data_IF_669698968544
#
_entry.id   IF_669698968544
#
_cell.length_a   1.000
_cell.length_b   1.000
_cell.length_c   1.000
_cell.angle_alpha   90.00
_cell.angle_beta   90.00
_cell.angle_gamma   90.00
#
_symmetry.space_group_name_H-M   'P 1'
#
loop_
_entity.id
_entity.type
_entity.pdbx_description
1 polymer ?
#
# COMPACT_ATOMS: atom_id res chain seq x y z
N UNK A 1 -1.69 -6.59 14.45
CA UNK A 1 -2.52 -5.82 13.84
C UNK A 1 -3.53 -5.71 15.31
N UNK A 2 -3.42 -4.50 16.18
CA UNK A 2 -3.97 -3.83 17.24
C UNK A 2 -5.12 -3.87 17.36
N UNK A 3 -5.71 -4.15 18.11
CA UNK A 3 -7.76 -4.73 18.45
C UNK A 3 -7.35 -2.87 18.86
N UNK A 4 -6.82 -2.40 19.93
CA UNK A 4 -7.08 -0.82 20.23
C UNK A 4 -7.29 -0.07 19.30
N UNK A 5 -6.45 0.06 17.95
CA UNK A 5 -5.95 0.48 17.16
C UNK A 5 -8.16 0.82 16.03
N UNK A 6 -8.31 -0.73 15.83
CA UNK A 6 -9.54 -0.95 14.99
C UNK A 6 -10.54 -0.39 16.24
N UNK A 7 -10.40 0.00 17.12
CA UNK A 7 -11.92 0.70 18.20
C UNK A 7 -11.57 1.83 18.10
N UNK A 8 -10.28 2.62 17.72
CA UNK A 8 -10.02 3.94 17.39
C UNK A 8 -10.86 3.91 16.43
N UNK A 9 -10.62 3.84 15.19
CA UNK A 9 -10.94 3.57 13.91
C UNK A 9 -12.89 3.99 13.88
N UNK A 10 -12.99 2.70 14.58
CA UNK A 10 -15.05 3.04 14.76
C UNK A 10 -15.11 3.76 15.48
N UNK A 11 -14.63 4.57 16.87
CA UNK A 11 -14.67 5.85 17.78
C UNK A 11 -14.38 6.84 16.84
N UNK A 12 -13.68 6.93 15.84
CA UNK A 12 -13.42 8.01 15.28
C UNK A 12 -14.48 8.34 14.14
N UNK A 13 -15.05 7.21 13.31
CA UNK A 13 -15.89 7.00 12.26
C UNK A 13 -17.27 7.65 13.09
N UNK A 14 -17.45 7.20 14.21
CA UNK A 14 -18.88 7.55 14.80
C UNK A 14 -18.96 8.94 15.54
N UNK A 15 -17.75 9.42 15.68
CA UNK A 15 -17.39 11.21 15.75
C UNK A 15 -17.77 11.77 14.48
N UNK A 16 -17.50 11.42 13.28
CA UNK A 16 -17.89 11.95 12.11
C UNK A 16 -18.72 11.59 11.37
N UNK A 17 -19.98 10.79 12.17
CA UNK A 17 -21.39 10.53 11.67
C UNK A 17 -20.55 9.20 10.90
N UNK A 18 -20.11 8.64 10.03
CA UNK A 18 -20.12 7.50 9.58
C UNK A 18 -20.28 6.29 10.32
N UNK A 19 -19.86 5.10 9.56
CA UNK A 19 -19.86 3.40 9.89
C UNK A 19 -18.77 3.18 9.23
N UNK A 20 -17.96 2.21 9.25
CA UNK A 20 -16.64 1.25 9.22
C UNK A 20 -17.12 -0.20 9.59
N UNK A 21 -16.46 -0.92 8.56
CA UNK A 21 -16.47 -2.16 9.11
C UNK A 21 -14.60 -2.70 9.33
N UNK A 22 -14.25 -2.92 10.48
CA UNK A 22 -13.02 -3.10 10.70
C UNK A 22 -12.87 -4.84 10.80
N UNK A 23 -11.76 -5.19 10.37
CA UNK A 23 -11.04 -6.99 10.35
C UNK A 23 -9.97 -6.80 11.24
N UNK A 24 -9.64 -7.53 12.36
CA UNK A 24 -8.41 -7.88 12.69
C UNK A 24 -8.19 -9.12 11.94
N UNK A 25 -7.04 -8.93 10.93
CA UNK A 25 -6.81 -10.29 10.43
C UNK A 25 -5.12 -9.89 10.11
N UNK A 26 -4.25 -10.73 9.30
CA UNK A 26 -3.19 -11.03 8.79
C UNK A 26 -3.67 -10.49 7.61
N UNK A 27 -2.98 -9.37 7.04
CA UNK A 27 -3.19 -8.72 5.12
C UNK A 27 -2.78 -9.22 4.65
N UNK A 28 -2.12 -10.31 4.74
CA UNK A 28 -1.32 -11.53 3.42
C UNK A 28 -2.59 -12.08 3.06
N UNK A 29 -2.83 -12.59 4.02
CA UNK A 29 -4.20 -13.71 4.18
C UNK A 29 -5.16 -13.22 4.46
N UNK A 30 -5.41 -12.05 4.17
CA UNK A 30 -7.29 -11.16 4.22
C UNK A 30 -7.33 -11.16 2.58
N UNK A 31 -6.45 -10.50 1.72
CA UNK A 31 -6.04 -10.22 0.73
C UNK A 31 -6.38 -11.19 -0.33
N UNK A 32 -5.49 -12.66 -0.02
CA UNK A 32 -5.54 -13.77 -0.42
C UNK A 32 -7.19 -14.20 -0.49
N UNK A 33 -7.94 -14.37 0.77
CA UNK A 33 -9.51 -14.14 1.36
C UNK A 33 -10.38 -13.83 0.34
N UNK A 34 -10.02 -12.45 -0.07
CA UNK A 34 -11.25 -11.87 -0.99
C UNK A 34 -10.76 -12.16 -2.53
N UNK A 35 -9.55 -12.08 -2.94
CA UNK A 35 -9.35 -12.69 -3.96
C UNK A 35 -10.30 -14.30 -4.55
N UNK A 36 -10.29 -15.16 -3.62
CA UNK A 36 -10.68 -16.32 -3.59
C UNK A 36 -12.01 -16.30 -3.41
N UNK A 37 -12.54 -15.50 -2.42
CA UNK A 37 -14.26 -15.26 -2.88
C UNK A 37 -14.77 -14.05 -3.59
N UNK A 38 -13.93 -13.58 -4.64
CA UNK A 38 -14.04 -12.88 -5.88
C UNK A 38 -14.72 -11.91 -5.77
N UNK A 39 -14.07 -11.24 -4.54
CA UNK A 39 -14.41 -10.04 -3.81
C UNK A 39 -13.91 -8.67 -4.93
N UNK A 40 -14.57 -7.59 -5.28
CA UNK A 40 -13.81 -6.16 -6.02
C UNK A 40 -14.24 -5.10 -5.09
N UNK A 41 -13.46 -4.52 -5.38
CA UNK A 41 -13.38 -2.79 -4.76
C UNK A 41 -13.03 -1.50 -5.53
N UNK A 42 -13.90 -0.75 -5.54
CA UNK A 42 -13.54 0.54 -6.54
C UNK A 42 -12.49 0.87 -6.30
N UNK A 43 -11.78 0.99 -4.76
CA UNK A 43 -10.73 1.29 -4.38
C UNK A 43 -9.95 0.74 -3.58
N UNK A 44 -9.02 0.41 -3.27
CA UNK A 44 -7.80 -0.41 -2.56
C UNK A 44 -6.65 0.41 -2.12
N UNK A 45 -6.61 0.42 -0.76
CA UNK A 45 -5.40 1.74 0.10
C UNK A 45 -5.10 0.76 0.43
N UNK A 46 -3.40 0.39 0.38
CA UNK A 46 -2.42 -0.25 1.03
C UNK A 46 -1.63 0.19 1.70
N UNK A 47 -1.74 0.30 2.52
CA UNK A 47 -0.32 1.37 3.69
C UNK A 47 0.12 0.34 4.97
N UNK A 48 0.89 -0.35 4.32
CA UNK A 48 1.45 -1.28 5.35
C UNK A 48 2.55 -0.50 5.96
N UNK A 49 3.01 -1.84 7.26
CA UNK A 49 4.78 -0.49 8.32
C UNK A 49 5.44 -0.88 7.22
N UNK A 50 6.41 -0.09 7.64
CA UNK A 50 8.12 -0.62 6.88
C UNK A 50 8.18 -1.77 7.07
N UNK A 51 8.42 -2.73 5.56
CA UNK A 51 8.67 -3.72 5.63
C UNK A 51 10.42 -3.90 6.36
N UNK A 52 11.74 -2.80 5.83
CA UNK A 52 12.70 -2.95 6.02
C UNK A 52 12.58 -1.64 6.72
N UNK A 53 13.65 -2.18 7.89
CA UNK A 53 14.34 -0.88 8.68
C UNK A 53 15.85 -1.12 8.48
N UNK A 54 16.58 -1.98 7.98
CA UNK A 54 18.20 -1.94 7.19
C UNK A 54 18.40 -2.12 5.80
N UNK A 55 19.40 -1.77 5.06
CA UNK A 55 19.76 -2.01 3.91
C UNK A 55 19.65 -3.26 3.44
N UNK A 56 20.26 -4.64 4.26
CA UNK A 56 20.34 -5.68 4.01
C UNK A 56 18.87 -6.40 4.01
N UNK A 57 17.73 -5.66 4.20
CA UNK A 57 16.64 -7.17 4.54
C UNK A 57 15.83 -5.81 3.35
N UNK A 58 16.36 -5.20 2.22
CA UNK A 58 15.67 -4.72 1.22
C UNK A 58 15.08 -5.63 -0.08
N UNK A 59 15.67 -6.52 0.08
CA UNK A 59 15.28 -7.66 -1.00
C UNK A 59 14.07 -8.31 -0.47
N UNK A 60 14.15 -8.47 1.01
CA UNK A 60 12.92 -9.04 1.54
C UNK A 60 11.78 -8.30 1.27
N UNK A 61 11.94 -6.83 1.48
CA UNK A 61 10.71 -6.19 1.57
C UNK A 61 10.41 -6.16 0.32
N UNK A 62 10.92 -6.12 -0.29
CA UNK A 62 10.63 -5.94 -1.76
C UNK A 62 9.53 -6.94 -1.96
N UNK A 63 10.02 -8.31 -1.81
CA UNK A 63 8.54 -9.31 -1.71
C UNK A 63 7.44 -9.23 -0.96
N UNK A 64 7.24 -9.08 -0.16
CA UNK A 64 6.13 -8.31 0.41
C UNK A 64 5.15 -7.34 0.17
N UNK A 65 5.99 -6.45 -0.14
CA UNK A 65 5.40 -5.30 -1.23
C UNK A 65 4.97 -5.72 -2.76
N UNK A 66 5.77 -6.47 -3.43
CA UNK A 66 4.70 -7.03 -4.82
C UNK A 66 3.85 -8.39 -4.22
N UNK A 67 3.98 -8.69 -3.21
CA UNK A 67 2.86 -9.75 -2.32
C UNK A 67 1.35 -9.32 -2.71
N UNK A 68 1.47 -8.13 -1.89
CA UNK A 68 0.43 -7.48 -1.02
C UNK A 68 -0.44 -6.44 -2.55
N UNK A 69 0.82 -6.02 -3.30
CA UNK A 69 0.36 -5.35 -4.11
C UNK A 69 -0.50 -6.17 -5.22
N UNK A 70 0.16 -7.74 -5.64
CA UNK A 70 -0.55 -8.48 -6.49
C UNK A 70 -1.77 -8.24 -6.01
N UNK A 71 -1.95 -9.15 -4.99
CA UNK A 71 -3.26 -9.14 -4.69
C UNK A 71 -4.24 -7.79 -4.20
N UNK A 72 -3.50 -6.67 -4.41
CA UNK A 72 -4.13 -5.40 -4.24
C UNK A 72 -4.81 -5.39 -5.30
N UNK A 73 -3.57 -5.55 -7.12
CA UNK A 73 -4.26 -5.38 -8.37
C UNK A 73 -5.58 -6.25 -8.31
N UNK A 74 -5.70 -7.40 -7.84
CA UNK A 74 -6.59 -8.55 -8.27
C UNK A 74 -7.94 -8.43 -7.94
N UNK A 75 -7.77 -7.49 -6.66
CA UNK A 75 -9.12 -7.59 -5.77
C UNK A 75 -9.64 -6.03 -6.63
N UNK A 76 -8.89 -5.38 -7.05
CA UNK A 76 -9.58 -3.45 -7.18
C UNK A 76 -10.20 -4.08 -8.21
N UNK A 77 -11.63 -3.52 -8.88
CA UNK A 77 -12.42 -2.80 -10.05
C UNK A 77 -11.50 -2.77 -11.25
N UNK A 78 -12.00 -3.14 -12.56
CA UNK A 78 -11.89 -2.62 -13.56
C UNK A 78 -12.06 -1.06 -13.30
N UNK A 79 -11.49 0.10 -13.89
CA UNK A 79 -12.04 1.65 -13.78
C UNK A 79 -11.42 2.18 -12.01
N UNK A 80 -11.42 1.30 -11.47
CA UNK A 80 -10.92 1.68 -10.36
C UNK A 80 -9.36 2.15 -9.58
N UNK A 81 -9.42 2.52 -8.53
CA UNK A 81 -8.16 2.69 -8.22
C UNK A 81 -7.44 1.97 -6.44
N UNK A 82 -6.30 1.44 -7.28
CA UNK A 82 -4.91 1.13 -5.94
C UNK A 82 -4.59 2.26 -5.54
N UNK A 83 -3.88 2.14 -4.38
CA UNK A 83 -3.31 3.70 -3.90
C UNK A 83 -2.18 2.18 -3.04
N UNK A 84 -0.85 2.54 -3.29
CA UNK A 84 -0.20 1.69 -2.56
C UNK A 84 0.99 2.69 -1.80
N UNK A 85 1.61 2.71 -0.77
CA UNK A 85 1.91 3.40 0.29
C UNK A 85 3.31 2.52 0.80
N UNK A 86 4.84 3.05 0.77
CA UNK A 86 5.45 2.82 1.36
C UNK A 86 6.31 3.47 2.25
N UNK A 87 6.87 3.62 3.22
CA UNK A 87 7.44 4.68 4.78
C UNK A 87 8.92 3.68 4.88
N UNK A 88 9.13 3.25 3.93
CA UNK A 88 10.90 2.23 4.58
C UNK A 88 11.52 3.55 3.46
N UNK A 89 12.54 3.78 4.59
CA UNK A 89 13.97 4.28 4.20
C UNK A 89 14.45 4.35 3.56
N UNK A 90 14.75 2.99 3.49
CA UNK A 90 15.84 1.92 3.03
C UNK A 90 15.46 1.81 1.74
N UNK A 91 13.88 2.31 1.23
CA UNK A 91 13.42 1.89 -0.19
C UNK A 91 13.55 2.62 -0.96
N UNK A 92 14.56 2.86 -1.87
CA UNK A 92 14.23 3.94 -2.72
C UNK A 92 13.07 3.91 -3.58
N UNK A 93 12.92 5.53 -4.03
CA UNK A 93 11.92 5.46 -4.57
C UNK A 93 11.67 4.67 -6.37
N UNK A 94 12.60 4.38 -6.77
CA UNK A 94 13.15 3.17 -8.00
C UNK A 94 12.53 2.14 -7.97
N UNK A 95 13.34 1.46 -6.75
CA UNK A 95 12.82 -0.25 -6.05
C UNK A 95 11.79 -0.24 -5.72
N UNK A 96 10.56 1.26 -5.17
CA UNK A 96 9.27 1.02 -5.21
C UNK A 96 8.76 1.45 -6.09
N UNK A 97 9.02 1.69 -7.31
CA UNK A 97 8.31 1.46 -8.60
C UNK A 97 8.42 0.48 -9.66
N UNK A 98 9.90 0.04 -9.21
CA UNK A 98 10.27 -1.50 -10.29
C UNK A 98 9.72 -2.37 -9.65
N UNK A 99 8.97 -2.83 -7.97
CA UNK A 99 7.94 -3.82 -7.41
C UNK A 99 6.53 -3.72 -8.06
N UNK A 100 6.27 -2.33 -8.05
CA UNK A 100 5.07 -1.68 -8.67
C UNK A 100 5.01 -2.51 -10.05
N UNK A 101 6.23 -2.10 -10.58
CA UNK A 101 6.06 -2.75 -12.20
C UNK A 101 5.72 -4.30 -12.17
N UNK A 102 6.67 -4.82 -11.56
CA UNK A 102 6.89 -6.14 -11.40
C UNK A 102 5.42 -6.81 -10.85
N UNK A 103 4.82 -5.77 -9.88
CA UNK A 103 3.43 -6.36 -9.52
C UNK A 103 2.61 -6.20 -10.56
N UNK A 104 2.58 -5.47 -11.55
CA UNK A 104 1.56 -5.12 -12.68
C UNK A 104 1.50 -6.60 -13.08
N UNK A 105 2.85 -6.73 -13.78
CA UNK A 105 2.96 -7.75 -14.57
C UNK A 105 2.93 -8.93 -14.19
N UNK A 106 3.03 -9.59 -12.90
CA UNK A 106 2.50 -10.54 -12.51
C UNK A 106 1.30 -11.32 -12.05
N UNK A 107 0.46 -9.87 -12.16
CA UNK A 107 -0.95 -10.00 -11.63
C UNK A 107 -1.81 -9.79 -12.89
N UNK A 108 -1.17 -9.62 -14.25
CA UNK A 108 -2.10 -9.80 -15.46
C UNK A 108 -2.96 -9.13 -15.45
N UNK A 109 -2.69 -7.34 -14.71
CA UNK A 109 -3.76 -6.52 -14.50
C UNK A 109 -3.16 -5.08 -15.35
N UNK A 110 -3.60 -5.09 -16.45
CA UNK A 110 -2.83 -3.67 -16.68
C UNK A 110 -3.58 -1.97 -15.87
N UNK A 111 -2.61 -1.44 -15.25
CA UNK A 111 -2.70 -0.21 -14.30
C UNK A 111 -1.77 0.73 -15.28
N UNK A 112 -2.51 1.86 -15.02
CA UNK A 112 -1.84 3.40 -15.47
C UNK A 112 -1.29 3.68 -14.01
N UNK A 113 0.09 4.62 -13.79
CA UNK A 113 0.45 5.51 -12.72
C UNK A 113 -0.34 6.96 -12.88
N UNK A 114 -1.01 7.43 -11.89
CA UNK A 114 -2.04 8.45 -12.12
C UNK A 114 -1.22 10.18 -11.79
N UNK A 115 -1.02 9.29 -10.25
CA UNK A 115 0.15 10.41 -9.52
C UNK A 115 0.86 9.52 -8.56
N UNK A 116 1.87 10.09 -8.39
CA UNK A 116 3.04 9.66 -7.25
C UNK A 116 3.54 11.12 -6.19
N UNK A 117 3.32 10.54 -5.01
CA UNK A 117 3.26 11.72 -4.16
C UNK A 117 4.51 11.37 -2.93
N UNK A 118 4.95 11.80 -2.50
CA UNK A 118 6.28 12.04 -1.15
C UNK A 118 5.40 12.29 -0.37
N UNK A 119 6.31 12.53 0.99
CA UNK A 119 5.16 13.29 2.32
C UNK A 119 5.37 14.67 2.25
N UNK A 120 4.43 15.06 3.32
CA UNK A 120 4.04 16.09 3.07
C UNK A 120 5.26 17.64 3.59
N UNK A 121 5.10 19.19 3.33
CA UNK A 121 6.08 19.94 3.06
C UNK A 121 6.23 20.01 4.40
N UNK A 122 5.89 19.57 5.97
CA UNK A 122 5.91 20.08 6.89
C UNK A 122 6.92 18.59 7.27
N UNK A 123 7.05 17.80 6.58
CA UNK A 123 8.46 17.23 6.78
C UNK A 123 8.98 16.88 5.39
N UNK A 124 9.99 18.19 5.58
CA UNK A 124 10.80 18.03 4.25
C UNK A 124 11.97 17.24 4.20
N UNK A 125 12.53 16.83 2.96
CA UNK A 125 13.29 16.11 2.25
C UNK A 125 14.82 17.23 2.48
N UNK A 126 15.23 16.30 2.99
CA UNK A 126 16.96 16.90 3.85
C UNK A 126 17.69 16.92 2.25
N UNK A 127 18.40 17.93 2.13
CA UNK A 127 18.72 17.37 0.27
C UNK A 127 20.26 16.76 0.84
N UNK A 128 20.77 15.98 -0.06
CA UNK A 128 22.51 14.75 0.32
C UNK A 128 21.96 13.79 1.49
N UNK A 129 20.43 14.03 1.68
CA UNK A 129 20.30 12.35 2.56
C UNK A 129 19.12 11.46 2.49
N UNK A 130 19.33 10.78 1.11
CA UNK A 130 18.01 10.04 0.63
C UNK A 130 16.88 9.40 1.72
N UNK A 131 17.63 8.83 2.93
CA UNK A 131 16.82 8.25 3.99
C UNK A 131 15.69 9.67 4.66
N UNK A 132 15.46 10.57 4.34
CA UNK A 132 14.82 11.92 4.31
C UNK A 132 13.58 11.82 3.46
N UNK A 133 13.84 10.81 2.39
CA UNK A 133 12.47 10.82 1.47
C UNK A 133 12.11 9.45 1.45
N UNK A 134 11.42 9.36 2.88
CA UNK A 134 11.04 8.17 3.47
C UNK A 134 9.55 7.71 2.79
N UNK A 135 7.98 8.59 2.63
CA UNK A 135 7.18 8.28 2.15
C UNK A 135 6.83 7.88 0.62
N UNK A 136 6.51 7.24 -0.06
CA UNK A 136 6.36 6.94 -1.20
C UNK A 136 4.58 6.07 -1.69
N UNK A 137 3.84 7.16 -2.27
CA UNK A 137 2.78 6.99 -2.62
C UNK A 137 2.45 7.26 -3.88
N UNK A 138 2.18 5.74 -4.71
CA UNK A 138 1.64 5.49 -5.82
C UNK A 138 0.22 5.71 -6.51
N UNK A 139 -0.54 6.49 -6.77
CA UNK A 139 -1.86 5.71 -7.49
C UNK A 139 -1.99 5.40 -8.48
N UNK A 140 -2.57 3.90 -8.78
CA UNK A 140 -3.02 3.37 -10.02
C UNK A 140 -4.50 3.31 -10.39
N UNK A 141 -4.84 3.56 -11.73
CA UNK A 141 -5.98 3.34 -12.31
C UNK A 141 -5.92 1.90 -12.59
N UNK A 142 -6.99 1.17 -12.75
CA UNK A 142 -6.98 -0.39 -13.33
C UNK A 142 -7.68 0.47 -14.31
N UNK A 143 -7.47 -0.43 -15.45
CA UNK A 143 -7.59 -0.65 -17.00
C UNK A 143 -8.61 -1.59 -17.55
#
# INVERSE_FOLDING_TARGET
ISESALDIVKRNAALNGFSVNTVQADVFEYLRKMRREKKKFGVVILDPPAFTKTADTVKQACKGYKDINVQGLKITEKGGYLITCSCSQHLSVQNFLDVIKESVFESGVSAKLVEFRTQSKDHATLIGTEQSLYLKVAVLRIM
#
